data_IF_841237961245
#
_entry.id   IF_841237961245
#
_cell.length_a   1.000
_cell.length_b   1.000
_cell.length_c   1.000
_cell.angle_alpha   90.00
_cell.angle_beta   90.00
_cell.angle_gamma   90.00
#
_symmetry.space_group_name_H-M   'P 1'
#
loop_
_entity.id
_entity.type
_entity.pdbx_description
1 polymer ?
#
# COMPACT_ATOMS: atom_id res chain seq x y z
N UNK A 1 -22.85 -49.58 14.25
CA UNK A 1 -23.11 -47.92 14.21
C UNK A 1 -21.38 -47.58 13.25
N UNK A 2 -21.62 -47.21 12.21
CA UNK A 2 -20.28 -46.71 11.40
C UNK A 2 -20.54 -45.41 11.77
N UNK A 3 -19.16 -45.14 12.19
CA UNK A 3 -18.89 -43.60 12.71
C UNK A 3 -18.26 -43.02 11.63
N UNK A 4 -19.34 -42.14 11.32
CA UNK A 4 -19.21 -40.86 9.66
C UNK A 4 -17.34 -40.25 10.15
N UNK A 5 -16.41 -40.71 9.73
CA UNK A 5 -15.11 -39.79 9.70
C UNK A 5 -15.32 -38.86 9.11
N UNK A 6 -15.73 -37.41 9.97
CA UNK A 6 -15.74 -35.95 9.61
C UNK A 6 -14.75 -35.64 8.92
N UNK A 7 -14.26 -36.01 7.65
CA UNK A 7 -12.64 -35.32 6.59
C UNK A 7 -12.84 -33.78 6.76
N UNK A 8 -11.87 -33.58 7.94
CA UNK A 8 -11.71 -31.74 8.38
C UNK A 8 -11.12 -31.49 6.83
N UNK A 9 -11.98 -30.83 5.67
CA UNK A 9 -11.88 -30.32 4.67
C UNK A 9 -11.58 -28.90 5.02
N UNK A 10 -10.46 -28.46 5.64
CA UNK A 10 -9.85 -27.20 6.02
C UNK A 10 -9.69 -26.65 4.05
N UNK A 11 -10.64 -26.11 4.19
CA UNK A 11 -10.50 -24.83 2.74
C UNK A 11 -8.62 -24.28 2.89
N UNK A 12 -7.98 -25.10 2.06
CA UNK A 12 -6.40 -24.21 1.92
C UNK A 12 -6.57 -23.34 0.98
N UNK A 13 -6.65 -21.88 1.48
CA UNK A 13 -6.51 -21.08 0.33
C UNK A 13 -5.15 -20.87 -0.51
N UNK A 14 -5.61 -20.19 -1.37
CA UNK A 14 -4.36 -19.73 -2.11
C UNK A 14 -3.14 -19.07 -1.68
N UNK A 15 -1.93 -19.80 -1.82
CA UNK A 15 -0.54 -18.86 -1.12
C UNK A 15 -0.17 -18.88 -2.97
N UNK A 16 -0.03 -17.28 -2.97
CA UNK A 16 0.26 -16.27 -3.79
C UNK A 16 1.78 -15.43 -3.23
N UNK A 17 2.69 -15.98 -4.35
CA UNK A 17 4.12 -14.73 -4.31
C UNK A 17 4.66 -14.32 -5.45
N UNK A 18 4.84 -12.86 -5.34
CA UNK A 18 5.56 -12.19 -6.25
C UNK A 18 7.00 -11.23 -5.73
N UNK A 19 8.21 -11.93 -6.41
CA UNK A 19 9.31 -11.19 -6.04
C UNK A 19 9.71 -10.45 -7.32
N UNK A 20 9.98 -8.97 -7.01
CA UNK A 20 10.42 -8.36 -8.36
C UNK A 20 12.01 -7.69 -7.82
N UNK A 21 12.67 -7.52 -8.51
CA UNK A 21 14.18 -6.78 -8.69
C UNK A 21 14.29 -6.18 -9.69
N UNK A 22 14.55 -4.76 -9.11
CA UNK A 22 14.95 -3.64 -10.53
C UNK A 22 16.35 -3.02 -10.07
N UNK A 23 16.78 -3.41 -11.08
CA UNK A 23 18.44 -2.62 -11.27
C UNK A 23 18.76 -1.61 -12.25
N UNK A 24 19.70 -0.55 -11.69
CA UNK A 24 19.96 0.78 -12.56
C UNK A 24 20.96 0.13 -13.47
N UNK A 25 20.52 0.92 -15.17
CA UNK A 25 21.68 0.72 -15.83
C UNK A 25 21.96 1.90 -16.35
N UNK A 26 22.91 2.78 -17.10
CA UNK A 26 23.19 4.35 -17.32
C UNK A 26 22.04 4.79 -18.37
N UNK A 27 21.16 3.99 -18.49
CA UNK A 27 20.24 4.22 -19.37
C UNK A 27 18.86 4.89 -18.68
N UNK A 28 18.60 3.56 -17.89
CA UNK A 28 17.50 3.96 -17.03
C UNK A 28 17.28 2.52 -15.92
N UNK A 29 16.18 2.48 -15.21
CA UNK A 29 16.05 1.83 -14.37
C UNK A 29 15.30 0.56 -15.19
N UNK A 30 15.43 -1.02 -14.31
CA UNK A 30 15.04 -2.47 -15.30
C UNK A 30 14.57 -2.82 -14.47
N UNK A 31 13.51 -3.56 -14.81
CA UNK A 31 12.82 -4.85 -14.48
C UNK A 31 13.44 -6.15 -14.35
N UNK A 32 14.59 -6.36 -13.44
CA UNK A 32 15.57 -7.26 -14.02
C UNK A 32 15.11 -8.51 -13.96
N UNK A 33 13.92 -8.97 -12.48
CA UNK A 33 13.82 -9.96 -12.24
C UNK A 33 12.54 -9.93 -11.83
N UNK A 34 11.84 -11.06 -12.22
CA UNK A 34 9.79 -11.18 -11.86
C UNK A 34 9.84 -12.44 -11.43
N UNK A 35 9.91 -13.13 -10.22
CA UNK A 35 9.23 -14.07 -10.11
C UNK A 35 7.65 -14.47 -9.53
N UNK A 36 6.41 -15.56 -10.05
CA UNK A 36 5.63 -15.07 -9.64
C UNK A 36 5.47 -16.79 -8.94
N UNK A 37 4.07 -17.06 -7.90
CA UNK A 37 3.51 -18.29 -7.99
C UNK A 37 2.15 -17.86 -8.16
N UNK A 38 1.10 -18.84 -8.13
CA UNK A 38 -0.43 -18.16 -8.22
C UNK A 38 -0.60 -16.74 -9.09
N UNK A 39 -1.57 -16.20 -8.92
CA UNK A 39 -2.43 -15.47 -9.54
C UNK A 39 -1.95 -13.92 -9.41
N UNK A 40 -0.65 -13.51 -8.76
CA UNK A 40 0.00 -12.25 -8.53
C UNK A 40 1.00 -11.99 -10.00
N UNK A 41 0.89 -10.61 -10.67
CA UNK A 41 1.77 -10.97 -11.88
C UNK A 41 1.87 -9.81 -11.88
N UNK A 42 2.56 -9.18 -12.78
CA UNK A 42 2.84 -7.82 -13.32
C UNK A 42 2.44 -7.79 -14.62
N UNK A 43 2.31 -6.15 -15.57
CA UNK A 43 2.33 -6.09 -16.73
C UNK A 43 3.72 -5.49 -17.00
N UNK A 44 3.95 -5.34 -18.41
CA UNK A 44 5.43 -5.57 -19.46
C UNK A 44 5.47 -3.80 -18.63
N UNK A 45 7.00 -3.29 -17.83
CA UNK A 45 7.48 -2.10 -17.94
C UNK A 45 6.99 -0.97 -19.14
N UNK A 46 6.70 0.16 -18.29
CA UNK A 46 6.81 1.26 -18.99
C UNK A 46 7.65 2.36 -18.33
N UNK A 47 8.05 3.30 -19.56
CA UNK A 47 8.83 4.27 -19.17
C UNK A 47 8.75 5.79 -19.71
N UNK A 48 7.38 6.64 -18.96
CA UNK A 48 6.90 7.60 -19.65
C UNK A 48 7.37 8.72 -19.65
N UNK A 49 8.42 8.71 -18.65
CA UNK A 49 9.25 9.64 -18.55
C UNK A 49 10.87 9.49 -18.11
N UNK A 50 11.16 8.20 -19.58
CA UNK A 50 12.51 8.10 -19.98
C UNK A 50 13.32 6.95 -19.09
N UNK A 51 13.88 7.56 -17.71
CA UNK A 51 14.49 6.60 -16.76
C UNK A 51 13.92 5.76 -15.60
N UNK A 52 12.71 6.65 -15.00
CA UNK A 52 12.09 5.40 -14.42
C UNK A 52 10.91 4.36 -14.77
N UNK A 53 11.36 3.21 -14.29
CA UNK A 53 10.80 2.56 -14.09
C UNK A 53 8.88 2.04 -13.55
N UNK A 54 8.15 2.90 -14.52
CA UNK A 54 6.66 2.61 -14.53
C UNK A 54 6.45 1.19 -14.12
N UNK A 55 5.28 0.19 -13.45
CA UNK A 55 5.21 -0.84 -13.27
C UNK A 55 3.76 -1.09 -12.87
N UNK A 56 2.77 -1.87 -13.40
CA UNK A 56 1.48 -1.95 -12.91
C UNK A 56 1.61 -3.50 -12.52
N UNK A 57 1.28 -3.89 -11.01
CA UNK A 57 1.08 -5.07 -10.10
C UNK A 57 -1.02 -5.76 -10.27
N UNK A 58 -0.88 -6.87 -10.98
CA UNK A 58 -2.23 -7.09 -11.27
C UNK A 58 -2.30 -8.37 -10.45
N UNK A 59 -3.45 -8.56 -10.04
CA UNK A 59 -4.13 -10.03 -9.05
C UNK A 59 -5.46 -10.39 -9.68
N UNK A 60 -5.29 -10.80 -10.80
CA UNK A 60 -6.63 -11.29 -11.22
C UNK A 60 -7.84 -12.02 -10.94
N UNK A 61 -7.80 -12.72 -9.79
CA UNK A 61 -8.50 -13.38 -9.60
C UNK A 61 -9.91 -11.91 -9.09
N UNK A 62 -9.55 -10.66 -8.67
CA UNK A 62 -10.49 -9.70 -8.55
C UNK A 62 -10.25 -8.90 -6.32
N UNK A 63 -10.00 -10.61 -6.26
CA UNK A 63 -10.22 -10.32 -4.34
C UNK A 63 -9.62 -11.60 -3.96
N UNK A 64 -9.13 -11.42 -2.25
CA UNK A 64 -8.29 -12.19 -1.29
C UNK A 64 -9.38 -12.70 -0.37
N UNK A 65 -9.54 -14.12 -0.46
CA UNK A 65 -10.64 -14.97 0.61
C UNK A 65 -10.09 -15.13 1.67
N UNK A 66 -10.98 -16.02 3.20
CA UNK A 66 -10.31 -16.47 3.77
C UNK A 66 -9.33 -17.59 3.35
N UNK A 67 -8.03 -17.87 4.33
CA UNK A 67 -7.24 -18.50 3.87
C UNK A 67 -5.96 -18.42 3.16
N UNK A 68 -6.07 -17.66 2.32
CA UNK A 68 -5.80 -16.88 1.39
C UNK A 68 -4.09 -16.27 1.59
N UNK A 69 -2.67 -16.47 1.29
CA UNK A 69 -1.72 -15.54 1.43
C UNK A 69 -1.18 -15.26 -0.01
N UNK A 70 -0.84 -13.94 0.09
CA UNK A 70 -0.41 -13.45 -0.96
C UNK A 70 0.81 -12.40 -0.15
N UNK A 71 1.84 -12.98 -0.67
CA UNK A 71 3.41 -12.39 -0.42
C UNK A 71 4.16 -11.65 -1.27
N UNK A 72 4.44 -10.37 -1.43
CA UNK A 72 5.32 -9.27 -1.60
C UNK A 72 6.41 -9.00 -1.59
N UNK A 73 7.35 -9.23 -2.33
CA UNK A 73 8.70 -8.62 -2.14
C UNK A 73 9.16 -7.92 -3.37
N UNK A 74 9.77 -6.89 -3.12
CA UNK A 74 10.26 -5.66 -4.23
C UNK A 74 11.35 -5.04 -3.29
N UNK A 75 12.57 -5.77 -4.49
CA UNK A 75 14.15 -4.82 -4.40
C UNK A 75 14.33 -3.97 -5.59
N UNK A 76 14.42 -2.81 -4.93
CA UNK A 76 15.52 -1.81 -5.25
C UNK A 76 17.19 -1.95 -5.63
N UNK A 77 17.78 -2.38 -6.89
CA UNK A 77 19.32 -2.16 -6.39
C UNK A 77 19.66 -0.36 -6.44
N UNK A 78 20.77 -0.86 -5.78
CA UNK A 78 21.77 1.23 -5.95
C UNK A 78 21.00 1.73 -7.01
N UNK A 79 20.65 3.01 -6.87
CA UNK A 79 20.28 3.73 -8.03
C UNK A 79 18.91 3.86 -8.83
N UNK A 80 18.77 2.43 -8.39
CA UNK A 80 17.26 2.77 -9.60
C UNK A 80 15.69 3.14 -9.00
N UNK A 81 15.01 3.42 -9.72
CA UNK A 81 13.71 4.62 -9.52
C UNK A 81 12.88 3.86 -10.10
N UNK A 82 11.88 3.33 -9.30
CA UNK A 82 10.79 2.63 -9.61
C UNK A 82 9.28 3.06 -9.31
N UNK A 83 8.88 3.45 -10.03
CA UNK A 83 7.27 3.92 -9.81
C UNK A 83 6.19 2.65 -9.70
N UNK A 84 5.35 1.93 -8.66
CA UNK A 84 4.42 1.06 -8.94
C UNK A 84 3.13 1.10 -8.52
N UNK A 85 2.33 0.95 -9.23
CA UNK A 85 0.81 1.09 -9.14
C UNK A 85 -0.17 0.01 -9.38
N UNK A 86 -1.40 -0.22 -9.05
CA UNK A 86 -2.34 -1.24 -9.49
C UNK A 86 -3.37 -0.53 -9.85
N UNK A 87 -4.13 -1.47 -11.27
CA UNK A 87 -5.05 -0.67 -11.96
C UNK A 87 -6.31 -0.92 -10.75
N UNK A 88 -6.39 -1.54 -10.31
CA UNK A 88 -7.91 -1.33 -9.29
C UNK A 88 -7.76 -1.90 -8.12
N UNK A 89 -8.64 -1.37 -7.25
CA UNK A 89 -8.76 -1.64 -5.75
C UNK A 89 -8.44 -2.99 -5.35
N UNK A 90 -7.83 -3.29 -4.28
CA UNK A 90 -7.77 -4.96 -3.95
C UNK A 90 -8.40 -5.14 -2.60
N UNK A 91 -9.18 -6.38 -2.87
CA UNK A 91 -10.55 -6.73 -1.92
C UNK A 91 -10.16 -7.84 -0.84
N UNK A 92 -10.82 -7.95 0.08
CA UNK A 92 -10.94 -9.05 1.25
C UNK A 92 -12.35 -8.74 1.04
N UNK A 93 -12.55 -10.10 1.13
CA UNK A 93 -13.83 -10.77 0.85
C UNK A 93 -14.06 -11.44 2.28
N UNK A 94 -15.87 -11.37 2.47
CA UNK A 94 -16.39 -12.25 3.66
C UNK A 94 -15.49 -13.44 3.91
N UNK A 95 -14.52 -13.87 5.19
CA UNK A 95 -14.61 -15.27 5.59
C UNK A 95 -15.20 -15.78 6.34
N UNK A 96 -15.64 -17.22 6.76
CA UNK A 96 -16.18 -17.88 7.46
C UNK A 96 -15.44 -18.35 8.56
N UNK A 97 -13.85 -17.80 8.72
CA UNK A 97 -13.29 -17.80 9.69
C UNK A 97 -12.06 -17.83 9.69
N UNK A 98 -11.27 -18.40 8.28
CA UNK A 98 -10.27 -18.44 8.23
C UNK A 98 -9.36 -17.21 7.48
N UNK A 99 -8.32 -16.84 8.41
CA UNK A 99 -7.84 -15.60 8.13
C UNK A 99 -6.96 -15.11 6.53
N UNK A 100 -7.43 -13.93 5.51
CA UNK A 100 -6.84 -13.62 4.72
C UNK A 100 -5.59 -12.70 4.96
N UNK A 101 -4.57 -13.08 4.37
CA UNK A 101 -3.32 -11.90 4.58
C UNK A 101 -2.62 -11.48 3.07
N UNK A 102 -2.32 -10.55 3.38
CA UNK A 102 -1.19 -9.78 2.19
C UNK A 102 -0.05 -9.03 3.26
N UNK A 103 0.99 -9.62 2.71
CA UNK A 103 2.22 -9.30 3.05
C UNK A 103 3.15 -8.36 2.20
N UNK A 104 4.04 -7.79 2.59
CA UNK A 104 5.07 -6.55 1.36
C UNK A 104 5.85 -6.14 2.02
N UNK A 105 6.93 -6.54 1.63
CA UNK A 105 8.31 -6.18 1.44
C UNK A 105 8.68 -5.57 0.66
N UNK A 106 9.80 -4.55 0.92
CA UNK A 106 10.18 -3.43 0.53
C UNK A 106 11.72 -3.18 0.33
N UNK A 107 12.33 -3.55 0.00
CA UNK A 107 14.03 -3.15 0.54
C UNK A 107 14.59 -2.05 -0.74
N UNK A 108 15.48 -1.26 -0.15
CA UNK A 108 15.63 0.17 -1.22
C UNK A 108 16.81 0.05 -0.99
N UNK A 109 17.74 -0.14 -1.41
CA UNK A 109 19.40 -0.25 -1.71
C UNK A 109 20.08 1.27 -1.41
N UNK A 110 20.83 1.59 -1.81
CA UNK A 110 21.85 3.35 -1.98
C UNK A 110 21.15 3.73 -3.07
N UNK A 111 20.90 5.22 -2.70
CA UNK A 111 20.23 5.80 -3.75
C UNK A 111 19.03 5.70 -4.58
N UNK A 112 18.23 4.66 -4.31
CA UNK A 112 17.35 3.89 -4.75
C UNK A 112 16.09 4.59 -4.92
N UNK A 113 15.23 4.50 -5.66
CA UNK A 113 13.67 5.64 -5.23
C UNK A 113 12.75 4.74 -5.65
N UNK A 114 11.50 4.37 -4.76
CA UNK A 114 10.30 3.68 -4.27
C UNK A 114 9.38 4.79 -4.36
N UNK A 115 8.51 4.53 -5.48
CA UNK A 115 7.11 5.03 -5.24
C UNK A 115 6.00 4.02 -5.55
N UNK A 116 5.52 3.74 -4.28
CA UNK A 116 4.71 2.49 -4.14
C UNK A 116 3.41 3.53 -3.43
N UNK A 117 2.63 3.13 -5.08
CA UNK A 117 1.54 4.38 -5.08
C UNK A 117 0.05 3.13 -5.48
N UNK A 118 -0.21 2.39 -4.34
CA UNK A 118 -1.15 1.27 -4.55
C UNK A 118 -2.64 2.08 -4.91
N UNK A 119 -3.68 1.22 -5.34
CA UNK A 119 -5.79 1.67 -5.46
C UNK A 119 -5.53 1.33 -3.84
N UNK A 120 -7.09 1.40 -3.70
CA UNK A 120 -7.59 1.33 -2.32
C UNK A 120 -7.47 -0.08 -2.47
N UNK A 121 -7.25 -0.67 -0.49
CA UNK A 121 -8.16 -1.75 -0.15
C UNK A 121 -8.91 -1.55 0.45
N UNK A 122 -9.77 -2.55 -0.22
CA UNK A 122 -11.33 -2.38 0.22
C UNK A 122 -11.56 -3.72 1.28
N UNK A 123 -12.31 -3.70 2.62
CA UNK A 123 -12.48 -4.58 3.89
C UNK A 123 -13.76 -4.94 3.50
N UNK A 124 -14.30 -5.79 3.16
CA UNK A 124 -15.39 -5.94 3.00
C UNK A 124 -16.14 -6.43 4.67
N UNK A 125 -17.51 -6.10 4.87
CA UNK A 125 -18.46 -6.65 6.35
C UNK A 125 -18.06 -8.24 6.20
N UNK A 126 -17.45 -8.75 7.49
CA UNK A 126 -16.91 -10.04 7.78
C UNK A 126 -15.96 -10.79 7.10
N UNK A 127 -15.16 -9.44 6.35
CA UNK A 127 -13.78 -10.32 5.82
C UNK A 127 -12.99 -10.24 7.31
N UNK A 128 -12.28 -11.20 7.22
CA UNK A 128 -10.88 -11.99 8.23
C UNK A 128 -9.20 -11.28 7.40
N UNK A 129 -8.49 -10.11 7.94
CA UNK A 129 -7.97 -10.11 7.33
C UNK A 129 -6.26 -9.14 7.79
N UNK A 130 -5.77 -9.68 7.38
CA UNK A 130 -4.29 -8.81 8.08
C UNK A 130 -3.32 -8.63 6.79
N UNK A 131 -3.01 -7.49 7.06
CA UNK A 131 -2.02 -6.67 6.36
C UNK A 131 -0.87 -6.12 6.75
N UNK A 132 0.30 -6.84 6.25
CA UNK A 132 1.69 -6.24 6.64
C UNK A 132 2.64 -4.96 5.69
N UNK A 133 2.64 -4.01 6.39
CA UNK A 133 4.05 -4.02 4.56
C UNK A 133 4.98 -3.24 5.79
N UNK A 134 6.11 -3.62 5.25
CA UNK A 134 7.30 -3.25 5.95
C UNK A 134 8.47 -2.80 4.63
N UNK A 135 8.41 -1.19 4.81
CA UNK A 135 9.97 -0.89 4.32
C UNK A 135 11.41 -0.90 4.74
N UNK A 136 12.30 -1.22 3.99
CA UNK A 136 13.78 -1.59 4.50
C UNK A 136 14.40 -0.41 3.96
N UNK A 137 14.78 0.18 4.32
CA UNK A 137 15.54 1.95 3.38
C UNK A 137 16.90 1.87 4.11
N UNK A 138 17.76 2.10 2.94
CA UNK A 138 19.25 2.66 3.35
C UNK A 138 19.08 3.77 3.49
N UNK A 139 19.71 5.17 4.41
CA UNK A 139 19.58 6.38 4.64
C UNK A 139 19.50 7.39 3.38
N UNK A 140 20.33 6.70 2.56
CA UNK A 140 20.26 7.68 0.82
C UNK A 140 19.48 6.77 0.02
N UNK A 141 17.65 6.45 0.72
CA UNK A 141 17.28 5.80 -0.16
C UNK A 141 16.14 6.79 -1.06
N UNK A 142 15.06 6.40 -1.12
CA UNK A 142 14.03 7.63 -1.55
C UNK A 142 12.56 6.77 -1.50
N UNK A 143 11.69 7.06 -0.31
CA UNK A 143 10.54 6.44 -0.39
C UNK A 143 9.17 7.35 -0.38
N UNK A 144 8.51 7.16 -1.48
CA UNK A 144 7.13 7.84 -1.49
C UNK A 144 5.73 6.93 -1.31
N UNK A 145 5.71 6.64 -0.44
CA UNK A 145 4.32 5.37 -0.40
C UNK A 145 2.78 5.80 0.47
N UNK A 146 1.73 5.77 0.01
CA UNK A 146 0.47 4.97 0.89
C UNK A 146 -0.33 3.79 0.79
N UNK A 147 -0.69 4.13 1.70
CA UNK A 147 -1.78 3.05 2.11
C UNK A 147 -3.21 3.81 2.26
N UNK A 148 -4.36 3.00 1.60
CA UNK A 148 -5.49 3.70 1.60
C UNK A 148 -7.05 1.94 2.04
N UNK A 149 -6.85 2.25 2.77
CA UNK A 149 -8.10 1.63 3.39
C UNK A 149 -9.34 1.80 3.48
N UNK A 150 -10.57 0.95 3.00
CA UNK A 150 -12.05 1.19 2.88
C UNK A 150 -12.62 -0.04 3.57
N UNK A 151 -13.54 0.65 4.86
CA UNK A 151 -13.95 -0.18 5.57
C UNK A 151 -15.43 -0.31 4.95
N UNK A 152 -15.62 -1.41 4.54
CA UNK A 152 -16.99 -1.97 4.02
C UNK A 152 -17.37 -1.57 3.01
N UNK A 153 -18.38 -1.22 2.05
CA UNK A 153 -18.40 -0.58 1.10
C UNK A 153 -19.72 0.68 0.90
N UNK A 154 -19.29 1.88 1.09
CA UNK A 154 -19.79 3.06 1.66
C UNK A 154 -20.31 3.77 0.68
N UNK A 155 -20.10 3.16 -0.78
CA UNK A 155 -20.99 3.89 -2.35
C UNK A 155 -22.10 2.81 -2.56
N UNK A 156 -22.18 2.01 -1.64
CA UNK A 156 -23.64 1.33 -1.67
C UNK A 156 -24.35 1.20 -0.08
N UNK A 157 -24.03 1.78 0.84
CA UNK A 157 -24.60 2.44 1.60
C UNK A 157 -24.32 0.81 3.07
N UNK A 158 -23.31 -0.26 2.59
CA UNK A 158 -22.68 -1.36 3.47
C UNK A 158 -21.40 -1.15 4.40
N UNK A 159 -21.70 -0.60 6.04
CA UNK A 159 -20.85 -0.44 6.62
C UNK A 159 -20.31 -1.72 7.19
N UNK A 160 -18.85 -1.81 7.54
CA UNK A 160 -17.93 -2.83 8.02
C UNK A 160 -18.72 -3.17 9.47
N UNK A 161 -19.44 -3.55 9.48
CA UNK A 161 -20.23 -4.30 11.00
C UNK A 161 -19.89 -5.47 11.41
N UNK A 162 -19.33 -5.62 10.88
CA UNK A 162 -18.42 -7.60 11.47
C UNK A 162 -17.28 -7.57 10.47
N UNK A 163 -16.53 -8.52 11.15
CA UNK A 163 -15.43 -8.98 11.05
C UNK A 163 -13.85 -8.31 11.55
N UNK A 164 -12.74 -8.70 10.99
CA UNK A 164 -11.04 -8.08 11.82
C UNK A 164 -10.48 -7.03 10.43
N UNK A 165 -9.64 -6.57 10.96
CA UNK A 165 -8.61 -6.08 10.00
C UNK A 165 -7.59 -5.55 11.35
N UNK A 166 -6.46 -6.54 10.81
CA UNK A 166 -5.13 -6.01 11.38
C UNK A 166 -4.18 -5.67 10.60
N UNK A 167 -3.92 -4.34 10.55
CA UNK A 167 -2.36 -4.04 9.77
C UNK A 167 -1.27 -3.40 10.45
N UNK A 168 -0.10 -3.89 10.05
CA UNK A 168 1.24 -3.48 10.47
C UNK A 168 1.81 -2.84 9.22
N UNK A 169 2.50 -1.72 9.68
CA UNK A 169 3.38 -0.67 8.94
C UNK A 169 4.68 -0.36 9.53
N UNK A 170 5.50 -1.03 8.96
CA UNK A 170 6.58 -0.35 9.42
C UNK A 170 7.26 0.43 8.15
N UNK A 171 8.82 1.32 8.83
CA UNK A 171 9.37 1.51 8.37
C UNK A 171 11.12 1.88 9.21
N UNK A 172 12.20 1.05 8.27
CA UNK A 172 13.29 0.42 8.79
C UNK A 172 14.44 1.28 8.11
N UNK A 173 15.40 1.92 8.74
CA UNK A 173 15.93 2.83 7.72
C UNK A 173 17.97 2.32 8.47
N UNK A 174 18.35 2.18 7.92
CA UNK A 174 19.66 0.83 8.45
C UNK A 174 19.58 0.20 9.41
N UNK A 175 18.89 -0.19 9.38
CA UNK A 175 18.15 -1.53 10.30
C UNK A 175 17.75 -0.93 12.03
N UNK A 176 17.15 0.77 11.45
CA UNK A 176 16.56 1.20 12.60
C UNK A 176 15.45 1.66 12.45
N UNK A 177 14.27 1.18 14.03
CA UNK A 177 12.87 1.62 13.23
C UNK A 177 13.08 3.14 13.01
N UNK A 178 12.11 3.53 12.44
CA UNK A 178 11.53 4.90 12.14
C UNK A 178 9.97 5.13 12.19
N UNK A 179 9.48 3.81 11.92
CA UNK A 179 8.07 3.73 12.04
C UNK A 179 7.50 2.39 12.76
N UNK A 180 7.14 2.15 13.49
CA UNK A 180 6.38 1.01 13.58
C UNK A 180 4.79 1.17 13.80
N UNK A 181 3.57 0.90 13.36
CA UNK A 181 2.44 1.29 13.71
C UNK A 181 1.60 0.14 13.51
N UNK A 182 0.48 -0.06 14.70
CA UNK A 182 -0.31 -0.82 14.44
C UNK A 182 -2.11 -0.62 14.66
N UNK A 183 -2.86 -1.26 14.27
CA UNK A 183 -4.00 -1.15 13.70
C UNK A 183 -4.96 -2.14 14.12
N UNK A 184 -5.80 -2.50 14.60
CA UNK A 184 -6.69 -3.49 15.21
C UNK A 184 -8.17 -2.86 14.83
N UNK A 185 -9.13 -3.56 14.06
CA UNK A 185 -10.46 -2.89 14.04
C UNK A 185 -11.25 -4.89 14.26
N UNK A 186 -12.37 -4.65 14.92
CA UNK A 186 -12.72 -6.04 14.74
C UNK A 186 -14.73 -5.50 15.38
N UNK A 187 -15.62 -6.48 14.81
CA UNK A 187 -16.79 -6.87 15.59
C UNK A 187 -17.71 -5.09 14.80
N UNK A 188 -17.37 -4.62 13.96
CA UNK A 188 -17.86 -3.33 13.56
C UNK A 188 -17.56 -2.06 14.34
N UNK A 189 -16.40 -2.24 15.60
CA UNK A 189 -16.17 -0.63 15.91
C UNK A 189 -15.38 0.07 15.32
N UNK A 190 -16.01 1.01 15.03
CA UNK A 190 -15.33 1.99 14.31
C UNK A 190 -14.69 3.71 15.00
N UNK A 191 -15.16 2.94 16.31
CA UNK A 191 -14.54 3.99 17.17
C UNK A 191 -13.09 4.53 17.06
N UNK A 192 -12.13 3.41 17.17
CA UNK A 192 -10.97 3.92 16.70
C UNK A 192 -10.20 4.91 15.57
N UNK A 193 -11.51 4.97 14.43
CA UNK A 193 -11.60 5.56 13.81
C UNK A 193 -12.50 7.05 12.90
N UNK A 194 -12.82 7.11 14.31
CA UNK A 194 -14.26 8.32 14.83
C UNK A 194 -15.64 7.86 13.54
N UNK A 195 -15.64 6.97 13.54
CA UNK A 195 -16.75 6.28 12.20
C UNK A 195 -16.50 6.45 10.88
N UNK A 196 -15.53 6.90 10.41
CA UNK A 196 -14.83 7.02 8.93
C UNK A 196 -14.53 5.54 8.30
N UNK A 197 -15.21 5.35 7.49
CA UNK A 197 -14.88 4.40 6.22
C UNK A 197 -13.55 4.24 5.57
N UNK A 198 -13.08 5.22 5.31
CA UNK A 198 -11.82 5.68 4.80
C UNK A 198 -10.58 6.38 6.27
N UNK A 199 -9.55 5.45 5.21
CA UNK A 199 -8.20 5.55 6.63
C UNK A 199 -7.09 5.55 5.02
N UNK A 200 -6.39 6.82 5.40
CA UNK A 200 -5.03 7.13 4.29
C UNK A 200 -4.05 7.01 5.38
N UNK A 201 -2.90 6.96 5.12
CA UNK A 201 -1.45 6.84 5.41
C UNK A 201 -0.84 6.92 3.96
N UNK A 202 0.16 8.32 4.30
CA UNK A 202 1.19 8.53 3.59
C UNK A 202 2.87 8.25 4.02
N UNK A 203 3.81 7.69 3.44
CA UNK A 203 5.03 7.72 3.95
C UNK A 203 5.94 8.57 2.61
N UNK A 204 6.99 9.18 3.18
CA UNK A 204 7.53 10.14 2.44
C UNK A 204 9.02 10.44 3.06
N UNK A 205 10.15 9.92 2.42
CA UNK A 205 11.48 9.93 3.37
C UNK A 205 13.09 9.84 1.96
N UNK A 206 13.49 10.58 2.11
CA UNK A 206 14.26 11.35 3.63
C UNK A 206 13.08 12.96 3.12
N UNK A 207 12.50 13.38 4.36
CA UNK A 207 11.74 14.58 4.62
C UNK A 207 12.40 15.61 5.41
N UNK A 208 12.08 16.82 5.26
CA UNK A 208 12.36 18.33 6.35
C UNK A 208 11.16 18.77 6.12
N UNK A 209 11.37 20.20 7.15
CA UNK A 209 10.53 21.25 7.75
C UNK A 209 9.66 21.46 6.38
N UNK A 210 10.28 21.84 5.36
CA UNK A 210 9.19 22.12 4.34
C UNK A 210 9.05 21.56 3.54
N UNK A 211 8.91 20.65 3.21
CA UNK A 211 7.86 19.15 2.91
C UNK A 211 6.71 19.36 3.94
N UNK A 212 6.86 19.22 5.35
CA UNK A 212 6.02 19.21 6.34
C UNK A 212 4.68 20.02 6.67
N UNK A 213 5.38 21.47 5.71
CA UNK A 213 4.67 22.46 5.31
C UNK A 213 3.98 22.72 4.16
N UNK A 214 4.62 22.10 3.12
CA UNK A 214 4.05 22.21 1.80
C UNK A 214 2.74 21.37 1.69
N UNK A 215 2.95 19.92 2.96
CA UNK A 215 1.45 18.82 2.81
C UNK A 215 0.91 19.47 3.70
N UNK A 216 0.72 20.43 4.67
CA UNK A 216 0.09 20.81 5.79
C UNK A 216 -1.37 21.62 5.18
N UNK A 217 -1.32 22.83 3.92
CA UNK A 217 -1.64 23.62 3.06
C UNK A 217 -2.97 22.20 2.21
N UNK A 218 -1.78 21.25 2.01
CA UNK A 218 -2.72 20.36 1.01
C UNK A 218 -4.18 19.23 1.64
N UNK A 219 -4.10 19.58 3.28
CA UNK A 219 -4.89 18.82 3.62
C UNK A 219 -5.68 19.47 4.42
N UNK A 220 -5.85 20.57 3.91
CA UNK A 220 -7.12 21.29 4.04
C UNK A 220 -8.48 20.63 3.67
N UNK A 221 -8.77 20.07 2.58
CA UNK A 221 -9.82 19.22 2.04
C UNK A 221 -10.00 18.70 3.33
N UNK A 222 -9.58 18.03 4.22
CA UNK A 222 -9.78 16.38 4.79
C UNK A 222 -10.06 17.22 6.48
N UNK A 223 -10.20 18.53 6.70
CA UNK A 223 -10.67 19.36 7.74
C UNK A 223 -9.71 19.03 8.86
N UNK A 224 -10.89 18.08 10.18
CA UNK A 224 -10.00 18.28 11.42
C UNK A 224 -9.44 16.50 11.58
N UNK A 225 -9.67 15.69 10.63
CA UNK A 225 -9.61 14.53 9.91
C UNK A 225 -7.97 14.29 9.79
N UNK A 226 -7.54 14.94 9.19
CA UNK A 226 -6.25 15.09 8.96
C UNK A 226 -4.93 15.59 9.30
N UNK A 227 -3.67 14.88 9.46
CA UNK A 227 -2.45 15.36 10.06
C UNK A 227 -1.11 15.31 9.56
N UNK A 228 -0.05 15.44 9.43
CA UNK A 228 0.94 15.50 9.11
C UNK A 228 2.30 15.23 10.11
N UNK A 229 2.81 14.45 10.28
CA UNK A 229 4.09 14.52 11.52
C UNK A 229 5.35 14.17 10.87
N UNK A 230 6.36 15.10 11.08
CA UNK A 230 7.78 15.05 11.15
C UNK A 230 8.34 14.37 12.12
N UNK A 231 8.92 12.81 11.82
CA UNK A 231 9.79 11.89 12.91
C UNK A 231 10.91 12.11 13.01
N UNK A 232 12.41 12.29 12.99
CA UNK A 232 13.86 12.47 12.45
C UNK A 232 13.59 13.30 10.89
N UNK A 233 13.61 12.26 9.70
CA UNK A 233 13.83 13.01 8.69
C UNK A 233 12.17 11.81 7.71
N UNK A 234 11.30 10.79 8.68
CA UNK A 234 9.98 10.33 8.11
C UNK A 234 8.86 11.27 8.28
N UNK A 235 8.55 11.70 7.32
CA UNK A 235 7.19 12.64 7.15
C UNK A 235 5.91 11.14 6.84
N UNK A 236 4.87 11.30 7.99
CA UNK A 236 3.88 10.47 7.82
C UNK A 236 2.93 11.42 7.70
N UNK A 237 1.91 11.02 7.18
CA UNK A 237 0.46 11.91 6.66
C UNK A 237 -0.60 11.05 6.97
N UNK A 238 -1.55 11.31 7.73
CA UNK A 238 -2.74 10.35 7.98
C UNK A 238 -3.82 10.91 7.86
N UNK A 239 -5.01 10.57 7.57
CA UNK A 239 -6.64 10.85 7.38
C UNK A 239 -7.64 10.16 7.39
N UNK A 240 -8.82 10.40 7.66
CA UNK A 240 -9.58 9.45 7.88
C UNK A 240 -10.73 10.36 7.26
N UNK A 241 -11.20 9.82 6.01
CA UNK A 241 -12.85 10.61 5.46
C UNK A 241 -13.84 9.83 5.28
N UNK A 242 -15.26 10.26 4.52
CA UNK A 242 -16.67 9.22 4.17
C UNK A 242 -16.60 9.57 2.83
N UNK A 243 -15.27 10.68 2.48
CA UNK A 243 -15.27 10.50 1.10
C UNK A 243 -14.07 10.06 0.01
N UNK A 244 -14.14 8.76 -0.55
CA UNK A 244 -13.26 8.59 -1.71
C UNK A 244 -12.58 9.63 -2.46
N UNK A 245 -13.39 10.31 -3.33
CA UNK A 245 -12.82 11.52 -4.26
C UNK A 245 -12.10 12.68 -3.30
N UNK A 246 -12.10 12.67 -2.33
CA UNK A 246 -11.18 13.77 -1.61
C UNK A 246 -10.27 12.50 -1.02
N UNK A 247 -10.33 11.63 -0.84
CA UNK A 247 -9.24 10.82 0.09
C UNK A 247 -7.80 10.87 -1.75
N UNK A 248 -8.73 10.29 -2.23
CA UNK A 248 -7.86 10.33 -3.68
C UNK A 248 -7.03 11.55 -4.65
N UNK A 249 -7.42 13.07 -4.32
CA UNK A 249 -7.59 14.23 -4.87
C UNK A 249 -6.47 14.63 -4.33
N UNK A 250 -6.54 14.57 -2.24
CA UNK A 250 -5.19 14.43 -1.37
C UNK A 250 -4.41 14.04 -1.60
N UNK A 251 -3.97 13.18 -1.91
CA UNK A 251 -3.23 11.84 -1.82
C UNK A 251 -2.50 12.56 -3.38
N UNK A 252 -2.68 12.33 -4.28
CA UNK A 252 -2.41 12.71 -5.72
C UNK A 252 -1.75 14.33 -5.52
N UNK A 253 -2.35 14.91 -4.72
CA UNK A 253 -1.61 16.81 -4.88
C UNK A 253 -0.59 16.57 -3.39
N UNK A 254 -0.88 15.88 -3.13
CA UNK A 254 0.10 15.95 -1.57
C UNK A 254 1.55 14.69 -2.41
N UNK A 255 1.27 13.86 -3.05
CA UNK A 255 2.08 13.22 -4.18
C UNK A 255 3.21 14.08 -5.01
N UNK A 256 2.10 14.75 -5.59
CA UNK A 256 2.48 15.94 -7.08
C UNK A 256 3.29 16.72 -6.52
N UNK A 257 2.57 17.51 -5.18
CA UNK A 257 4.05 18.43 -5.00
C UNK A 257 5.06 17.99 -4.27
N UNK A 258 5.00 16.61 -3.80
CA UNK A 258 6.46 16.18 -2.95
C UNK A 258 7.55 15.39 -3.66
N UNK A 259 6.85 14.83 -4.93
CA UNK A 259 7.96 14.36 -5.75
C UNK A 259 8.81 15.13 -6.71
N UNK A 260 8.94 16.82 -6.60
CA UNK A 260 9.70 16.84 -7.15
C UNK A 260 10.96 17.45 -6.21
N UNK A 261 10.23 17.71 -4.80
CA UNK A 261 11.00 17.97 -4.04
C UNK A 261 12.00 16.87 -3.74
N UNK A 262 11.91 15.79 -3.73
CA UNK A 262 12.36 14.32 -3.20
C UNK A 262 13.02 13.92 -4.31
N UNK A 263 13.08 13.58 -5.19
CA UNK A 263 13.32 12.84 -6.71
C UNK A 263 14.16 13.84 -7.88
N UNK A 264 13.60 14.93 -7.53
CA UNK A 264 14.16 16.24 -8.53
C UNK A 264 13.30 16.24 -9.62
N UNK A 265 12.36 14.85 -10.19
CA UNK A 265 11.15 14.41 -11.40
C UNK A 265 10.25 15.42 -11.30
N UNK A 266 9.79 16.08 -12.25
CA UNK A 266 8.47 16.42 -12.15
C UNK A 266 7.32 15.27 -11.90
N UNK A 267 5.98 15.29 -11.61
CA UNK A 267 5.18 14.55 -10.85
C UNK A 267 4.61 13.89 -12.72
N UNK A 268 4.76 12.67 -13.34
CA UNK A 268 3.91 11.95 -13.78
C UNK A 268 2.83 10.81 -13.65
N UNK A 269 1.70 11.27 -13.37
CA UNK A 269 0.70 10.46 -12.93
C UNK A 269 0.19 9.43 -14.23
N UNK A 270 0.54 8.20 -13.46
CA UNK A 270 0.31 7.19 -14.15
C UNK A 270 -0.98 7.08 -14.93
N UNK A 271 -1.01 6.54 -16.12
CA UNK A 271 -2.50 6.59 -17.04
C UNK A 271 -3.52 5.90 -16.45
N UNK A 272 -3.31 4.71 -15.66
CA UNK A 272 -4.50 4.07 -14.48
C UNK A 272 -4.93 4.78 -14.01
N UNK A 273 -4.67 5.95 -13.39
CA UNK A 273 -5.85 6.30 -12.64
C UNK A 273 -6.64 7.00 -13.72
N UNK A 274 -6.67 7.54 -14.90
CA UNK A 274 -7.60 8.15 -15.54
C UNK A 274 -8.65 7.38 -16.01
N UNK A 275 -8.59 6.17 -15.93
CA UNK A 275 -9.22 4.68 -16.00
C UNK A 275 -10.74 4.60 -15.05
#
# INVERSE_FOLDING_TARGET
>A
MLAAQVTDNSYKGWQASLALQFCHTPEKTLLYSAHHVGPLTVQRPFYPEGETCHLYLLHPPGGIVGGDTLDISIRLDAKSHALITMPGASKFYRSSGPQARLNQHFYLDENSTLEWLPQDTIIFPGANATLRSVFHLKASSTLLAWELYCLGRPVINETFSHGALESRLEVWVDDEPRLIERQHLSDGDLTPVAGHPWLGTLLFYPAQEEHLEAVRERLAPLENYAGATLTDDLLSVRFLSHDNLICQRVMRDVWQSLRPLLTTKTACSPRIWQT
#
